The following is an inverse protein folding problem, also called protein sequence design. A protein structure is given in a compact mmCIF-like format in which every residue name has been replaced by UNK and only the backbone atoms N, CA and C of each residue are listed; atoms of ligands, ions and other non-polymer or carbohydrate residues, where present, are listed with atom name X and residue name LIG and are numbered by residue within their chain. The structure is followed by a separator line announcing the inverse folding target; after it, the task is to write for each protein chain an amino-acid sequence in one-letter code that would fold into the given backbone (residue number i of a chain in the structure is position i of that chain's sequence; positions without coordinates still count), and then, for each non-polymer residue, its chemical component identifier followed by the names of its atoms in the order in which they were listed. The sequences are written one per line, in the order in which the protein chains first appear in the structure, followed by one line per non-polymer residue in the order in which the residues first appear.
data_IF_388041332816
#
_entry.id   IF_388041332816
#
_cell.length_a   1.000
_cell.length_b   1.000
_cell.length_c   1.000
_cell.angle_alpha   90.00
_cell.angle_beta   90.00
_cell.angle_gamma   90.00
#
_symmetry.space_group_name_H-M   'P 1'
#
loop_
_entity.id
_entity.type
_entity.pdbx_description
1 polymer ?
#
# COMPACT_ATOMS: atom_id res chain seq x y z
N UNK A 1 -5.49 -2.22 8.50
CA UNK A 1 -5.55 -3.79 9.82
C UNK A 1 -5.52 -3.74 10.80
N UNK A 2 -4.78 -3.21 11.83
CA UNK A 2 -4.75 -3.11 12.85
C UNK A 2 -6.10 -2.64 13.94
N UNK A 3 -6.71 -1.84 13.29
CA UNK A 3 -8.00 -0.87 13.78
C UNK A 3 -8.97 -1.65 12.97
N UNK A 4 -8.84 -2.32 11.79
CA UNK A 4 -10.08 -3.37 10.86
C UNK A 4 -10.06 -4.86 12.09
N UNK A 5 -9.20 -4.85 12.61
CA UNK A 5 -8.83 -6.22 13.50
C UNK A 5 -8.16 -6.18 14.58
N UNK A 6 -8.76 -5.63 15.68
CA UNK A 6 -8.30 -5.22 16.50
C UNK A 6 -7.49 -6.42 17.40
N UNK A 7 -8.63 -7.93 17.59
CA UNK A 7 -8.66 -8.84 18.15
C UNK A 7 -7.91 -9.77 17.47
N UNK A 8 -7.31 -10.00 16.50
CA UNK A 8 -6.65 -10.88 15.63
C UNK A 8 -5.15 -10.17 15.71
N UNK A 9 -4.65 -11.31 16.03
CA UNK A 9 -3.35 -11.98 15.59
C UNK A 9 -2.83 -11.08 14.79
N UNK A 10 -0.99 -10.45 14.69
CA UNK A 10 -0.77 -10.14 13.87
C UNK A 10 -0.57 -11.28 12.29
N UNK A 11 -0.48 -11.48 12.52
CA UNK A 11 -0.02 -12.86 11.87
C UNK A 11 -1.74 -13.11 10.59
N UNK A 12 -2.46 -13.08 12.16
CA UNK A 12 -4.02 -13.40 10.76
C UNK A 12 -4.07 -12.42 10.13
N UNK A 13 -4.24 -10.96 10.65
CA UNK A 13 -3.96 -9.88 9.62
C UNK A 13 -3.41 -9.40 8.45
N UNK A 14 -2.05 -10.09 8.75
CA UNK A 14 -1.44 -10.40 7.65
C UNK A 14 -2.20 -10.94 6.68
N UNK A 15 -2.23 -12.49 6.81
CA UNK A 15 -2.92 -13.40 5.85
C UNK A 15 -4.22 -12.51 5.26
N UNK A 16 -5.17 -11.89 5.97
CA UNK A 16 -5.88 -11.18 5.04
C UNK A 16 -5.96 -10.13 4.58
N UNK A 17 -4.90 -9.45 4.70
CA UNK A 17 -4.25 -8.45 3.64
C UNK A 17 -4.07 -9.10 2.09
N UNK A 18 -3.11 -10.08 2.36
CA UNK A 18 -2.33 -11.04 1.41
C UNK A 18 -3.88 -11.43 0.44
N UNK A 19 -4.95 -12.19 1.03
CA UNK A 19 -6.11 -12.22 0.36
C UNK A 19 -7.13 -11.61 -0.17
N UNK A 20 -6.80 -9.93 0.35
CA UNK A 20 -7.52 -9.28 -0.13
C UNK A 20 -7.08 -8.55 -1.32
N UNK A 21 -5.64 -8.26 -1.13
CA UNK A 21 -4.26 -7.94 -2.39
C UNK A 21 -4.84 -8.80 -3.47
N UNK A 22 -5.17 -10.23 -3.21
CA UNK A 22 -5.81 -11.07 -4.42
C UNK A 22 -6.74 -10.57 -5.31
N UNK A 23 -7.87 -10.49 -4.39
CA UNK A 23 -9.31 -9.98 -5.16
C UNK A 23 -9.23 -8.77 -5.75
N UNK A 24 -8.61 -7.82 -4.99
CA UNK A 24 -8.56 -6.14 -5.53
C UNK A 24 -7.13 -5.93 -4.88
N UNK A 25 -6.00 -5.63 -5.88
CA UNK A 25 -5.25 -5.07 -5.43
C UNK A 25 -5.15 -3.41 -5.12
N UNK A 26 -6.16 -2.57 -5.91
CA UNK A 26 -5.64 -1.42 -5.94
C UNK A 26 -6.77 -1.08 -4.35
N UNK A 27 -7.71 -1.90 -3.94
CA UNK A 27 -8.63 -1.10 -2.53
C UNK A 27 -8.26 -1.60 -1.75
N UNK A 28 -6.82 -2.75 -1.87
CA UNK A 28 -6.05 -3.16 -0.25
C UNK A 28 -4.46 -2.37 -0.50
N UNK A 29 -3.94 -1.98 -1.38
CA UNK A 29 -2.97 -1.13 -1.39
C UNK A 29 -3.47 0.51 -0.84
N UNK A 30 -3.93 0.69 -1.53
CA UNK A 30 -4.38 2.34 -1.39
C UNK A 30 -4.12 2.43 0.30
N UNK A 31 -4.54 1.35 1.19
CA UNK A 31 -4.93 1.66 2.53
C UNK A 31 -2.90 1.38 3.43
N UNK A 32 -2.21 1.36 2.67
CA UNK A 32 -0.68 1.34 3.17
C UNK A 32 -0.09 2.64 2.38
N UNK A 33 1.04 2.99 2.94
CA UNK A 33 1.78 4.24 2.63
C UNK A 33 2.60 3.80 1.41
N UNK A 34 2.62 4.33 0.34
CA UNK A 34 2.85 3.91 -0.59
C UNK A 34 4.46 3.41 -0.89
N UNK A 35 5.21 4.30 0.15
CA UNK A 35 6.62 4.16 0.11
C UNK A 35 7.03 3.05 1.12
N UNK A 36 5.91 2.08 1.66
CA UNK A 36 6.12 1.60 2.73
C UNK A 36 5.97 -0.20 1.35
N UNK A 37 5.40 0.31 0.12
CA UNK A 37 4.71 -0.96 -0.25
C UNK A 37 6.14 -2.18 -0.90
N UNK A 38 7.60 -1.02 -0.86
CA UNK A 38 8.58 -1.69 -1.68
C UNK A 38 8.74 -1.73 -2.83
N UNK A 39 9.20 -0.64 -3.31
CA UNK A 39 8.88 -0.47 -4.79
C UNK A 39 10.52 -0.32 -5.78
N UNK A 40 11.53 -0.89 -4.99
CA UNK A 40 12.78 -1.11 -5.20
C UNK A 40 13.82 -1.04 -3.99
N UNK A 41 14.85 -2.01 -4.51
CA UNK A 41 16.31 -2.15 -3.66
C UNK A 41 16.57 -1.56 -3.09
N UNK A 42 16.95 0.14 -3.80
CA UNK A 42 17.59 0.69 -3.21
C UNK A 42 16.80 2.08 -3.20
N UNK A 43 15.42 1.67 -2.15
CA UNK A 43 14.53 3.01 -2.28
C UNK A 43 14.66 3.75 -1.30
N UNK A 44 15.26 3.48 -0.14
CA UNK A 44 15.97 3.70 1.13
C UNK A 44 17.44 4.41 0.84
N UNK A 45 18.11 4.70 -0.32
CA UNK A 45 19.12 5.08 -0.46
C UNK A 45 18.94 6.44 -1.64
N UNK A 46 17.83 6.22 -1.76
CA UNK A 46 17.14 8.00 -2.71
C UNK A 46 16.57 8.95 -1.72
N UNK A 47 16.35 9.97 -2.19
CA UNK A 47 15.70 11.18 -1.74
C UNK A 47 14.28 10.89 -1.70
N UNK A 48 14.10 10.73 0.16
CA UNK A 48 12.72 10.85 0.33
C UNK A 48 11.47 11.36 -0.09
N UNK A 49 11.78 12.38 0.29
CA UNK A 49 10.74 13.46 0.11
C UNK A 49 10.45 13.83 -1.35
N UNK A 50 11.31 13.23 -2.64
CA UNK A 50 10.86 13.37 -4.05
C UNK A 50 10.17 11.71 -4.01
N UNK A 51 10.80 10.35 -3.82
CA UNK A 51 9.89 9.59 -3.78
C UNK A 51 9.00 9.86 -2.83
N UNK A 52 8.08 10.07 -2.29
CA UNK A 52 7.21 10.01 -1.55
C UNK A 52 6.12 10.98 -2.30
N UNK A 53 6.57 12.09 -3.07
CA UNK A 53 6.16 12.80 -3.99
C UNK A 53 5.62 12.22 -5.18
N UNK A 54 6.59 11.29 -5.92
CA UNK A 54 6.49 10.43 -7.11
C UNK A 54 5.25 9.44 -6.79
N UNK A 55 5.28 8.39 -5.95
CA UNK A 55 4.56 7.32 -5.13
C UNK A 55 2.96 8.17 -5.00
N UNK A 56 2.89 9.26 -4.82
CA UNK A 56 1.54 9.64 -4.14
C UNK A 56 0.85 10.14 -5.48
N UNK A 57 1.87 10.79 -6.36
CA UNK A 57 1.32 11.20 -7.67
C UNK A 57 1.00 9.75 -8.71
N UNK A 58 1.61 8.65 -9.05
CA UNK A 58 1.26 7.58 -9.21
C UNK A 58 0.17 7.08 -8.35
N UNK A 59 -0.17 6.82 -7.15
CA UNK A 59 -1.22 6.20 -6.75
C UNK A 59 -2.59 7.53 -6.94
N UNK A 60 -2.52 8.39 -7.03
CA UNK A 60 -3.50 9.03 -7.77
C UNK A 60 -3.85 9.54 -9.03
N UNK A 61 -2.81 8.98 -10.04
CA UNK A 61 -3.06 8.65 -10.89
C UNK A 61 -4.24 7.42 -11.76
N UNK A 62 -3.41 6.70 -10.75
CA UNK A 62 -3.99 5.24 -11.06
C UNK A 62 -5.36 4.90 -9.88
N UNK A 63 -6.09 5.49 -8.97
CA UNK A 63 -7.00 5.45 -8.39
C UNK A 63 -7.91 6.75 -9.51
N UNK A 64 -7.80 7.78 -10.08
CA UNK A 64 -8.26 8.28 -10.47
C UNK A 64 -8.63 7.72 -11.90
N UNK A 65 -7.71 6.84 -12.57
CA UNK A 65 -7.66 6.16 -14.23
C UNK A 65 -8.95 5.14 -13.81
N UNK A 66 -8.72 4.24 -12.55
CA UNK A 66 -10.08 3.27 -12.68
C UNK A 66 -11.04 3.62 -12.16
N UNK A 67 -11.34 4.70 -11.88
CA UNK A 67 -12.66 6.09 -11.42
C UNK A 67 -13.45 4.58 -10.72
N UNK A 68 -13.58 5.40 -9.39
CA UNK A 68 -14.25 5.16 -8.28
C UNK A 68 -15.71 5.38 -8.11
#
# INVERSE_FOLDING_TARGET
ARHEFPELTVEKRSAISIARRLQDPLAELVKIDAKSIGVGQYQHDVNQKKLTESLDFVVDTVVNQVGV
#
